data_IF_988002337955
#
_entry.id   IF_988002337955
#
_cell.length_a   1.000
_cell.length_b   1.000
_cell.length_c   1.000
_cell.angle_alpha   90.00
_cell.angle_beta   90.00
_cell.angle_gamma   90.00
#
_symmetry.space_group_name_H-M   'P 1'
#
loop_
_entity.id
_entity.type
_entity.pdbx_description
1 polymer ?
#
# COMPACT_ATOMS: atom_id res chain seq x y z
N UNK A 1 -6.25 -14.23 -8.10
CA UNK A 1 -6.31 -15.38 -8.98
C UNK A 1 -7.65 -15.92 -8.31
N UNK A 2 -8.43 -16.19 -9.35
CA UNK A 2 -9.95 -16.98 -9.10
C UNK A 2 -9.77 -18.41 -9.77
N UNK A 3 -10.24 -19.29 -9.05
CA UNK A 3 -10.72 -20.77 -9.17
C UNK A 3 -11.85 -21.03 -8.79
N UNK A 4 -13.10 -21.65 -10.19
CA UNK A 4 -14.19 -22.75 -10.08
C UNK A 4 -14.22 -23.68 -11.09
N UNK A 5 -15.27 -24.47 -10.62
CA UNK A 5 -15.05 -25.51 -11.67
C UNK A 5 -16.42 -25.26 -12.36
N UNK A 6 -16.65 -25.33 -13.63
CA UNK A 6 -17.81 -25.57 -15.04
C UNK A 6 -18.21 -26.69 -14.76
N UNK A 7 -19.36 -27.00 -15.03
CA UNK A 7 -19.90 -28.23 -15.42
C UNK A 7 -20.87 -28.42 -16.47
N UNK A 8 -20.74 -29.13 -17.64
CA UNK A 8 -21.23 -29.21 -18.94
C UNK A 8 -22.21 -30.22 -18.69
N UNK A 9 -23.46 -30.42 -18.95
CA UNK A 9 -24.40 -31.41 -18.62
C UNK A 9 -25.62 -31.42 -20.04
N UNK A 10 -25.36 -32.59 -20.90
CA UNK A 10 -26.60 -32.65 -21.82
C UNK A 10 -27.83 -32.75 -21.33
N UNK A 11 -28.58 -33.22 -22.62
CA UNK A 11 -30.13 -33.66 -22.31
C UNK A 11 -30.24 -34.67 -22.88
N UNK A 12 -29.45 -35.68 -22.83
CA UNK A 12 -29.92 -37.12 -23.53
C UNK A 12 -30.74 -37.66 -22.43
N UNK A 13 -31.61 -38.89 -22.75
CA UNK A 13 -32.34 -39.96 -21.85
C UNK A 13 -31.05 -40.50 -20.70
N UNK A 14 -30.02 -40.96 -20.92
CA UNK A 14 -29.30 -40.74 -19.95
C UNK A 14 -28.39 -39.36 -20.12
N UNK A 15 -28.28 -38.62 -18.73
CA UNK A 15 -27.40 -37.87 -18.50
C UNK A 15 -26.26 -37.92 -18.50
N UNK A 16 -24.97 -37.17 -19.26
CA UNK A 16 -23.79 -37.40 -18.89
C UNK A 16 -23.14 -35.78 -18.44
N UNK A 17 -22.29 -35.94 -17.88
CA UNK A 17 -21.84 -34.59 -17.67
C UNK A 17 -19.92 -34.80 -17.61
N UNK A 18 -19.68 -33.45 -17.58
CA UNK A 18 -18.01 -33.12 -17.32
C UNK A 18 -17.85 -31.79 -16.67
N UNK A 19 -16.41 -31.81 -16.01
CA UNK A 19 -16.14 -30.84 -14.81
C UNK A 19 -14.93 -30.65 -15.41
N UNK A 20 -15.05 -28.85 -15.66
CA UNK A 20 -13.84 -28.32 -15.77
C UNK A 20 -13.22 -27.66 -15.05
N UNK A 21 -12.16 -27.56 -14.69
CA UNK A 21 -11.00 -26.06 -13.56
C UNK A 21 -11.18 -25.07 -14.94
N UNK A 22 -11.50 -23.55 -14.33
CA UNK A 22 -11.33 -22.74 -14.99
C UNK A 22 -10.61 -22.04 -13.60
N UNK A 23 -9.59 -21.31 -14.41
CA UNK A 23 -8.40 -20.52 -13.88
C UNK A 23 -8.98 -18.65 -13.96
N UNK A 24 -8.84 -17.78 -13.85
CA UNK A 24 -9.35 -16.36 -13.92
C UNK A 24 -7.90 -15.62 -13.19
N UNK A 25 -7.24 -15.13 -14.00
CA UNK A 25 -5.96 -14.02 -13.68
C UNK A 25 -6.82 -12.96 -13.86
N UNK A 26 -6.61 -12.26 -12.68
CA UNK A 26 -7.35 -10.58 -12.77
C UNK A 26 -5.95 -9.78 -12.63
N UNK A 27 -6.48 -8.55 -13.72
CA UNK A 27 -5.23 -8.19 -13.98
C UNK A 27 -4.91 -6.36 -13.12
N UNK A 28 -3.91 -6.61 -12.50
CA UNK A 28 -3.74 -5.27 -11.68
C UNK A 28 -4.23 -4.17 -12.68
N UNK A 29 -4.94 -2.60 -11.89
CA UNK A 29 -5.06 -1.83 -12.41
C UNK A 29 -4.53 -0.61 -11.62
N UNK A 30 -4.21 0.40 -11.65
CA UNK A 30 -3.71 1.74 -10.70
C UNK A 30 -4.96 2.55 -10.66
N UNK A 31 -5.94 2.01 -9.89
CA UNK A 31 -6.78 1.88 -8.98
C UNK A 31 -6.71 2.59 -7.67
N UNK A 32 -6.09 2.47 -6.97
CA UNK A 32 -5.77 2.88 -5.34
C UNK A 32 -4.73 4.17 -5.18
N UNK A 33 -5.03 5.16 -4.86
CA UNK A 33 -4.13 6.28 -4.68
C UNK A 33 -3.22 5.89 -3.17
N UNK A 34 -2.40 6.37 -3.22
CA UNK A 34 -1.61 6.59 -2.15
C UNK A 34 -1.84 6.86 -0.98
N UNK A 35 -1.94 6.11 0.38
CA UNK A 35 -2.38 5.99 1.67
C UNK A 35 -0.86 6.47 2.62
N UNK A 36 -0.99 7.60 3.04
CA UNK A 36 0.01 8.25 4.38
C UNK A 36 -0.83 8.00 5.42
N UNK A 37 0.12 7.56 6.49
CA UNK A 37 -0.38 7.58 7.72
C UNK A 37 1.02 8.41 8.63
N UNK A 38 0.69 8.94 9.47
CA UNK A 38 1.95 9.99 10.41
C UNK A 38 1.75 9.47 11.88
N UNK A 39 2.70 8.74 12.42
CA UNK A 39 3.08 8.20 13.56
C UNK A 39 3.75 8.87 14.53
N UNK A 40 4.04 8.65 15.84
CA UNK A 40 5.01 9.34 16.67
C UNK A 40 5.23 10.92 17.02
N UNK A 41 5.45 11.19 18.26
CA UNK A 41 4.81 12.98 18.79
C UNK A 41 3.87 12.63 18.74
N UNK A 42 3.13 13.25 20.13
CA UNK A 42 1.41 13.27 20.57
C UNK A 42 1.13 14.47 19.40
N UNK A 43 0.43 13.85 18.79
CA UNK A 43 -0.43 14.59 17.66
C UNK A 43 -1.53 14.88 18.13
N UNK A 44 -2.26 14.89 18.48
CA UNK A 44 -3.65 15.97 18.76
C UNK A 44 -4.43 16.88 17.93
N UNK A 45 -5.08 16.32 16.88
CA UNK A 45 -6.23 16.94 15.78
C UNK A 45 -5.16 17.37 14.67
N UNK A 46 -4.47 17.21 14.68
CA UNK A 46 -3.84 18.03 13.43
C UNK A 46 -2.25 18.53 13.50
N UNK A 47 -1.78 18.34 14.85
CA UNK A 47 -1.11 19.36 15.92
C UNK A 47 0.14 18.39 16.62
N UNK A 48 1.68 18.74 15.82
CA UNK A 48 2.75 17.69 16.62
C UNK A 48 3.21 19.35 16.96
N UNK A 49 3.69 19.27 19.00
CA UNK A 49 4.35 20.30 19.58
C UNK A 49 5.75 20.15 19.69
N UNK A 50 6.48 21.11 19.64
CA UNK A 50 8.26 20.49 19.55
C UNK A 50 8.23 21.35 20.53
N UNK A 51 9.99 21.11 20.58
CA UNK A 51 10.61 22.18 21.57
C UNK A 51 11.63 23.32 20.94
N UNK A 52 11.75 23.88 20.81
CA UNK A 52 12.76 25.24 20.05
C UNK A 52 14.23 24.78 20.48
N UNK A 53 14.56 24.10 21.39
CA UNK A 53 15.80 23.67 21.82
C UNK A 53 16.35 22.93 21.11
N UNK A 54 15.53 21.53 20.25
CA UNK A 54 15.81 20.27 19.98
C UNK A 54 16.63 20.89 18.67
N UNK A 55 17.80 19.48 18.68
CA UNK A 55 18.91 19.87 17.85
C UNK A 55 18.19 19.05 16.19
N UNK A 56 18.89 20.07 15.32
CA UNK A 56 18.62 19.84 13.70
C UNK A 56 18.65 18.23 13.82
N UNK A 57 17.42 17.70 12.97
CA UNK A 57 17.95 15.73 12.56
C UNK A 57 16.79 15.24 13.26
N UNK A 58 16.78 15.96 14.52
CA UNK A 58 15.28 15.21 15.45
C UNK A 58 14.51 14.98 14.97
N UNK A 59 13.91 13.53 14.88
CA UNK A 59 13.03 13.10 13.89
C UNK A 59 11.66 13.40 14.55
N UNK A 60 10.82 14.32 14.05
CA UNK A 60 9.53 14.42 14.54
C UNK A 60 8.44 14.28 14.36
N UNK A 61 8.32 12.96 13.09
CA UNK A 61 7.49 11.88 13.70
C UNK A 61 7.80 11.01 12.34
N UNK A 62 7.24 9.68 12.36
CA UNK A 62 7.32 8.35 11.31
C UNK A 62 6.33 8.83 10.39
N UNK A 63 6.40 8.61 9.08
CA UNK A 63 5.26 8.87 7.64
C UNK A 63 5.66 7.83 7.80
N UNK A 64 4.53 7.04 7.35
CA UNK A 64 4.24 5.96 6.94
C UNK A 64 3.43 5.72 5.41
N UNK A 65 4.14 5.57 4.06
CA UNK A 65 3.73 5.51 2.95
C UNK A 65 3.03 4.20 1.92
N UNK A 66 2.25 3.76 1.96
CA UNK A 66 1.67 2.55 1.47
C UNK A 66 1.03 2.59 -0.23
N UNK A 67 0.79 2.00 -0.97
CA UNK A 67 -0.11 1.61 -2.07
C UNK A 67 -0.65 0.35 -2.13
N UNK A 68 -1.92 -0.09 -2.69
CA UNK A 68 -2.79 -0.74 -2.42
C UNK A 68 -2.76 -1.65 -3.89
N UNK A 69 -2.23 -1.35 -5.10
CA UNK A 69 -2.39 -1.52 -6.01
C UNK A 69 -0.55 -2.69 -6.03
N UNK A 70 -0.83 -3.35 -7.36
CA UNK A 70 0.23 -4.44 -7.47
C UNK A 70 1.62 -3.77 -8.40
N UNK A 71 2.55 -4.44 -8.05
CA UNK A 71 4.01 -4.25 -8.88
C UNK A 71 4.06 -2.45 -8.62
N UNK A 72 4.18 -2.50 -10.65
CA UNK A 72 5.00 -1.04 -10.48
C UNK A 72 3.45 0.42 -10.55
N UNK A 73 2.62 -0.25 -10.41
CA UNK A 73 1.46 0.84 -9.40
C UNK A 73 1.33 0.85 -7.99
N UNK A 74 2.23 -0.12 -7.13
CA UNK A 74 2.24 -0.07 -5.68
C UNK A 74 3.53 0.79 -5.97
N UNK A 75 4.30 1.47 -6.89
CA UNK A 75 5.28 1.75 -6.36
C UNK A 75 5.33 3.60 -6.44
N UNK A 76 6.15 4.16 -5.22
CA UNK A 76 5.45 5.12 -4.43
C UNK A 76 6.77 6.50 -4.67
N UNK A 77 6.68 7.60 -4.78
CA UNK A 77 7.55 8.54 -4.07
C UNK A 77 6.90 9.73 -3.02
N UNK A 78 7.78 9.95 -2.25
CA UNK A 78 7.24 11.16 -1.14
C UNK A 78 8.34 12.02 -1.28
N UNK A 79 7.77 13.34 -1.20
CA UNK A 79 8.33 14.12 -1.02
C UNK A 79 7.70 15.55 0.26
N UNK A 80 8.87 16.36 0.44
CA UNK A 80 7.85 17.37 1.58
C UNK A 80 7.91 18.43 0.40
N UNK A 81 6.46 19.25 0.60
CA UNK A 81 6.28 20.87 -0.47
C UNK A 81 6.02 21.81 0.73
N UNK A 82 6.97 22.80 -0.44
CA UNK A 82 6.73 24.06 0.65
C UNK A 82 8.51 24.62 0.94
N UNK A 83 8.95 25.43 1.19
CA UNK A 83 9.96 26.24 2.23
C UNK A 83 9.78 26.22 3.70
N UNK A 84 10.24 24.67 4.06
CA UNK A 84 10.31 24.31 5.29
C UNK A 84 11.60 24.16 5.50
N UNK A 85 11.94 23.47 6.86
CA UNK A 85 13.22 23.35 7.66
C UNK A 85 12.64 21.58 8.04
N UNK A 86 11.97 20.75 7.43
CA UNK A 86 11.68 19.65 7.59
C UNK A 86 11.90 18.75 6.35
N UNK A 87 12.52 17.49 6.32
CA UNK A 87 12.59 16.63 5.25
C UNK A 87 12.95 14.95 5.59
N UNK A 88 12.29 14.35 4.95
CA UNK A 88 11.59 13.08 4.75
C UNK A 88 13.55 12.65 4.90
N UNK A 89 13.67 11.43 5.96
CA UNK A 89 14.48 10.18 5.97
C UNK A 89 14.28 9.18 6.09
N UNK A 90 14.61 7.93 4.77
CA UNK A 90 13.96 6.53 4.83
C UNK A 90 14.62 6.07 6.25
N UNK A 91 13.49 5.27 6.85
CA UNK A 91 13.99 4.59 8.08
C UNK A 91 14.59 3.61 8.07
N UNK A 92 14.04 2.72 6.77
CA UNK A 92 14.93 1.23 6.10
C UNK A 92 14.21 0.85 4.64
N UNK A 93 15.70 1.13 4.06
CA UNK A 93 15.15 0.11 2.89
C UNK A 93 14.98 -1.91 3.20
N UNK A 94 13.58 -2.06 2.78
CA UNK A 94 13.17 -2.84 3.00
C UNK A 94 12.38 -3.52 1.46
N UNK A 95 13.20 -4.45 0.48
CA UNK A 95 12.60 -4.44 -0.64
C UNK A 95 11.38 -5.57 -0.34
N UNK A 96 10.93 -6.25 0.55
CA UNK A 96 9.81 -7.38 0.97
C UNK A 96 8.35 -6.37 1.62
N UNK A 97 8.87 -5.09 2.19
CA UNK A 97 7.82 -4.64 2.50
C UNK A 97 7.06 -3.18 1.90
N UNK A 98 5.63 -3.78 1.77
CA UNK A 98 4.95 -2.48 0.78
C UNK A 98 4.60 -1.29 2.06
N UNK A 99 5.03 -1.00 2.64
CA UNK A 99 5.42 0.31 3.35
C UNK A 99 6.64 0.78 3.06
N UNK A 100 6.62 2.03 3.03
CA UNK A 100 7.64 2.87 3.18
C UNK A 100 7.56 3.90 4.00
N UNK A 101 8.45 3.82 4.48
CA UNK A 101 8.52 4.51 6.13
C UNK A 101 9.48 5.24 6.24
N UNK A 102 9.55 6.23 6.67
CA UNK A 102 10.24 8.26 6.99
C UNK A 102 10.05 8.42 8.49
N UNK A 103 11.41 8.47 8.44
CA UNK A 103 11.27 10.24 9.55
C UNK A 103 11.46 11.63 8.74
N UNK A 104 9.69 12.36 9.73
CA UNK A 104 9.91 13.34 9.18
C UNK A 104 11.12 14.12 10.43
#
# INVERSE_FOLDING_TARGET
>A
MLKFYIQAKDNGPQLKFFKALVTITVKDQNDKAPLIRIGLVKYYDGVAKMSESMTVGTAVALVDVSDHDEDENAVVTCEVTGDVQFQLRLVSENSNDRETKYFL
#
